data_IF_318380077579
#
_entry.id   IF_318380077579
#
_cell.length_a   1.000
_cell.length_b   1.000
_cell.length_c   1.000
_cell.angle_alpha   90.00
_cell.angle_beta   90.00
_cell.angle_gamma   90.00
#
_symmetry.space_group_name_H-M   'P 1'
#
loop_
_entity.id
_entity.type
_entity.pdbx_description
1 polymer ?
#
# COMPACT_ATOMS: atom_id res chain seq x y z
N UNK A 1 -36.99 26.75 14.15
CA UNK A 1 -36.63 27.72 13.65
C UNK A 1 -35.50 28.53 14.40
N UNK A 2 -34.98 28.78 15.97
CA UNK A 2 -34.16 29.13 16.46
C UNK A 2 -32.21 28.09 16.18
N UNK A 3 -32.70 27.08 16.53
CA UNK A 3 -31.46 26.17 15.73
C UNK A 3 -30.85 26.35 14.73
N UNK A 4 -31.84 26.93 13.69
CA UNK A 4 -31.34 27.36 12.68
C UNK A 4 -30.60 28.36 12.59
N UNK A 5 -30.90 29.48 13.09
CA UNK A 5 -30.64 30.65 13.31
C UNK A 5 -28.96 31.14 14.24
N UNK A 6 -29.39 29.92 14.65
CA UNK A 6 -27.80 29.64 15.30
C UNK A 6 -27.07 28.90 14.50
N UNK A 7 -27.15 27.85 14.16
CA UNK A 7 -26.31 27.43 13.30
C UNK A 7 -26.05 28.41 11.98
N UNK A 8 -26.50 29.23 11.48
CA UNK A 8 -25.99 30.31 10.17
C UNK A 8 -25.13 31.26 10.97
N UNK A 9 -25.59 32.00 12.17
CA UNK A 9 -24.69 32.11 13.05
C UNK A 9 -23.16 31.74 13.67
N UNK A 10 -22.83 29.96 13.42
CA UNK A 10 -22.06 29.48 13.95
C UNK A 10 -22.23 29.96 15.36
N UNK A 11 -23.04 30.21 16.07
CA UNK A 11 -22.54 30.14 17.56
C UNK A 11 -23.26 29.07 18.18
N UNK A 12 -22.37 27.98 17.93
CA UNK A 12 -22.90 26.47 18.82
C UNK A 12 -22.63 26.03 20.09
N UNK A 13 -22.02 26.63 20.81
CA UNK A 13 -22.05 26.42 22.32
C UNK A 13 -23.37 27.23 22.76
N UNK A 14 -23.47 28.47 22.76
CA UNK A 14 -24.87 29.07 23.17
C UNK A 14 -26.48 27.86 22.55
N UNK A 15 -26.17 27.70 21.32
CA UNK A 15 -27.20 26.79 20.73
C UNK A 15 -27.40 25.24 21.76
N UNK A 16 -26.31 24.56 22.01
CA UNK A 16 -25.97 23.95 23.01
C UNK A 16 -27.02 24.29 24.62
N UNK A 17 -26.18 25.31 25.39
CA UNK A 17 -27.25 25.70 26.17
C UNK A 17 -28.53 26.02 26.15
N UNK A 18 -28.79 26.91 24.93
CA UNK A 18 -30.47 27.05 24.52
C UNK A 18 -31.14 25.44 24.66
N UNK A 19 -30.92 24.43 24.07
CA UNK A 19 -31.20 22.81 23.99
C UNK A 19 -31.24 22.24 25.10
N UNK A 20 -29.92 22.64 26.19
CA UNK A 20 -30.44 22.48 27.71
C UNK A 20 -31.63 22.88 28.08
N UNK A 21 -31.62 24.28 28.35
CA UNK A 21 -32.82 25.34 28.51
C UNK A 21 -33.86 24.61 28.61
N UNK A 22 -33.82 24.29 27.00
CA UNK A 22 -35.44 23.78 26.27
C UNK A 22 -35.67 22.23 27.07
N UNK A 23 -34.87 21.79 27.44
CA UNK A 23 -35.18 20.30 27.70
C UNK A 23 -35.75 20.63 29.30
N UNK A 24 -34.85 21.25 30.56
CA UNK A 24 -34.85 21.74 31.32
C UNK A 24 -36.70 22.10 31.48
N UNK A 25 -37.10 22.92 30.89
CA UNK A 25 -38.07 23.22 30.92
C UNK A 25 -39.16 22.38 30.34
N UNK A 26 -39.34 21.40 29.94
CA UNK A 26 -40.25 20.25 28.96
C UNK A 26 -41.01 20.77 27.58
N UNK A 27 -40.10 21.59 27.25
CA UNK A 27 -40.16 22.03 25.54
C UNK A 27 -39.92 21.16 24.77
N UNK A 28 -40.83 20.90 23.88
CA UNK A 28 -40.70 19.89 22.73
C UNK A 28 -39.69 20.02 21.51
N UNK A 29 -38.79 19.49 21.30
CA UNK A 29 -38.01 19.85 20.34
C UNK A 29 -38.31 19.47 19.15
N UNK A 30 -38.32 19.83 17.81
CA UNK A 30 -38.41 19.39 16.64
C UNK A 30 -36.95 18.53 15.87
N UNK A 31 -37.67 17.16 15.74
CA UNK A 31 -35.94 16.80 15.34
C UNK A 31 -35.43 17.24 13.99
N UNK A 32 -36.19 17.84 13.31
CA UNK A 32 -35.34 18.57 11.84
C UNK A 32 -34.80 19.82 12.45
N UNK A 33 -35.33 20.59 13.67
CA UNK A 33 -34.62 21.66 13.77
C UNK A 33 -33.05 20.98 14.41
N UNK A 34 -32.72 20.35 15.03
CA UNK A 34 -31.98 19.29 15.27
C UNK A 34 -30.91 18.52 14.26
N UNK A 35 -31.22 18.48 13.26
CA UNK A 35 -30.28 17.93 11.83
C UNK A 35 -30.56 19.24 11.51
N UNK A 36 -30.66 20.03 10.90
CA UNK A 36 -30.56 21.47 10.42
C UNK A 36 -29.00 21.84 11.19
N UNK A 37 -29.04 21.51 12.71
CA UNK A 37 -27.75 21.71 13.58
C UNK A 37 -27.15 21.20 13.36
N UNK A 38 -26.61 19.59 13.16
CA UNK A 38 -26.03 18.65 12.97
C UNK A 38 -25.51 18.88 11.97
N UNK A 39 -26.07 19.66 10.94
CA UNK A 39 -25.37 19.43 9.02
C UNK A 39 -24.53 20.29 9.34
N UNK A 40 -25.00 21.57 10.20
CA UNK A 40 -24.09 22.74 10.02
C UNK A 40 -22.68 22.69 10.94
N UNK A 41 -23.26 22.19 12.03
CA UNK A 41 -21.64 21.73 13.26
C UNK A 41 -20.84 20.77 11.87
N UNK A 42 -21.24 19.56 11.23
CA UNK A 42 -20.56 18.44 10.56
C UNK A 42 -19.83 19.48 9.60
N UNK A 43 -20.51 21.11 8.71
CA UNK A 43 -20.37 21.46 7.72
C UNK A 43 -18.91 22.51 8.57
N UNK A 44 -18.83 22.88 9.65
CA UNK A 44 -18.02 23.83 10.17
C UNK A 44 -16.63 23.24 10.95
N UNK A 45 -16.92 22.07 10.82
CA UNK A 45 -15.50 21.13 11.56
C UNK A 45 -15.83 21.09 13.18
N UNK A 46 -17.03 21.22 13.82
CA UNK A 46 -17.06 21.41 15.33
C UNK A 46 -18.29 19.62 15.68
N UNK A 47 -17.09 18.62 15.11
CA UNK A 47 -17.89 17.24 15.35
C UNK A 47 -17.90 16.87 17.32
N UNK A 48 -16.92 17.45 17.87
CA UNK A 48 -17.27 17.62 19.41
C UNK A 48 -18.72 17.95 19.48
N UNK A 49 -19.18 19.09 19.45
CA UNK A 49 -20.47 19.57 19.81
C UNK A 49 -21.78 18.96 19.13
N UNK A 50 -21.14 18.51 17.62
CA UNK A 50 -21.90 17.34 16.70
C UNK A 50 -22.31 16.49 17.63
N UNK A 51 -21.51 15.73 18.10
CA UNK A 51 -21.30 14.41 19.28
C UNK A 51 -22.27 14.26 20.41
N UNK A 52 -21.69 15.91 20.89
CA UNK A 52 -22.58 16.09 22.59
C UNK A 52 -24.31 16.58 21.98
N UNK A 53 -24.28 17.27 20.74
CA UNK A 53 -25.86 17.66 20.66
C UNK A 53 -26.17 15.88 20.49
N UNK A 54 -25.79 15.28 19.71
CA UNK A 54 -26.66 14.13 19.21
C UNK A 54 -27.29 13.23 20.08
N UNK A 55 -25.72 13.03 21.79
CA UNK A 55 -25.73 12.48 22.83
C UNK A 55 -26.97 12.90 23.65
N UNK A 56 -27.47 14.20 23.48
CA UNK A 56 -28.52 14.78 24.42
C UNK A 56 -29.87 14.67 23.87
N UNK A 57 -29.44 14.44 22.41
CA UNK A 57 -30.83 14.16 21.79
C UNK A 57 -31.62 12.70 22.14
N UNK A 58 -30.35 12.15 21.83
CA UNK A 58 -30.66 10.61 22.71
C UNK A 58 -30.74 10.33 24.02
N UNK A 59 -30.56 11.17 25.16
CA UNK A 59 -30.72 10.90 26.48
C UNK A 59 -32.09 11.82 26.18
N UNK A 60 -32.81 12.37 25.40
CA UNK A 60 -33.82 13.28 25.59
C UNK A 60 -35.17 11.84 25.02
N UNK A 61 -36.11 12.21 25.73
CA UNK A 61 -37.49 11.73 24.79
C UNK A 61 -38.07 11.82 23.50
N UNK A 62 -36.75 12.00 22.40
CA UNK A 62 -36.88 12.84 21.51
C UNK A 62 -36.96 11.08 20.65
N UNK A 63 -37.68 11.43 19.58
CA UNK A 63 -37.80 10.51 18.65
C UNK A 63 -36.21 10.64 17.59
N UNK A 64 -35.41 9.90 17.33
CA UNK A 64 -33.93 10.07 16.54
C UNK A 64 -34.21 9.22 15.44
N UNK A 65 -33.96 9.83 14.53
CA UNK A 65 -33.68 8.85 12.76
C UNK A 65 -32.55 8.36 12.19
N UNK A 66 -32.52 7.13 12.02
CA UNK A 66 -31.55 6.38 11.43
C UNK A 66 -30.81 7.97 10.38
N UNK A 67 -31.75 8.66 9.84
CA UNK A 67 -30.68 9.98 9.11
C UNK A 67 -29.89 10.59 10.01
N UNK A 68 -30.56 11.16 11.13
CA UNK A 68 -29.28 11.81 11.89
C UNK A 68 -28.42 10.86 12.46
N UNK A 69 -28.57 9.75 13.06
CA UNK A 69 -27.03 8.87 13.23
C UNK A 69 -26.52 8.85 11.68
N UNK A 70 -26.68 8.55 10.65
CA UNK A 70 -25.78 8.96 10.05
C UNK A 70 -25.18 10.09 8.96
N UNK A 71 -25.78 11.28 9.57
CA UNK A 71 -24.49 12.20 9.62
C UNK A 71 -23.68 12.43 10.94
N UNK A 72 -24.05 12.10 11.64
CA UNK A 72 -23.16 11.78 13.11
C UNK A 72 -21.58 10.79 12.40
N UNK A 73 -21.92 9.56 12.14
CA UNK A 73 -21.34 8.70 11.80
C UNK A 73 -20.61 9.27 10.62
N UNK A 74 -20.85 10.23 9.52
CA UNK A 74 -20.06 10.10 8.18
C UNK A 74 -19.19 11.31 8.85
N UNK A 75 -19.65 11.50 9.56
CA UNK A 75 -18.70 13.21 10.29
C UNK A 75 -17.67 12.70 11.29
N UNK A 76 -17.68 11.65 11.85
CA UNK A 76 -16.40 10.73 12.62
C UNK A 76 -16.18 9.75 11.73
N UNK A 77 -16.31 9.36 10.77
CA UNK A 77 -15.70 8.80 9.73
C UNK A 77 -14.64 9.51 8.63
N UNK A 78 -14.94 10.65 8.19
CA UNK A 78 -14.39 11.69 8.00
C UNK A 78 -12.82 12.25 8.49
N UNK A 79 -13.23 11.99 9.98
CA UNK A 79 -12.16 12.29 10.63
C UNK A 79 -11.04 11.45 11.31
N UNK A 80 -11.42 10.17 10.61
CA UNK A 80 -10.66 8.80 10.79
C UNK A 80 -11.11 8.01 12.01
N UNK A 81 -12.01 8.91 13.13
CA UNK A 81 -12.27 8.41 13.96
C UNK A 81 -13.71 6.67 13.92
N UNK A 82 -13.22 5.94 12.91
CA UNK A 82 -13.85 4.75 12.52
C UNK A 82 -14.66 3.68 13.83
N UNK A 83 -13.65 3.52 14.91
CA UNK A 83 -14.05 2.66 15.42
C UNK A 83 -15.58 3.46 16.77
N UNK A 84 -14.84 5.17 16.90
CA UNK A 84 -16.24 5.62 17.78
C UNK A 84 -17.49 5.41 16.79
N UNK A 85 -17.02 5.38 15.46
CA UNK A 85 -18.41 5.59 14.53
C UNK A 85 -19.40 4.34 14.80
N UNK A 86 -18.44 3.51 14.73
CA UNK A 86 -18.89 1.52 14.48
C UNK A 86 -20.20 1.75 15.94
N UNK A 87 -18.65 1.86 17.49
CA UNK A 87 -19.56 1.91 19.05
C UNK A 87 -20.59 2.61 18.58
N UNK A 88 -21.23 3.83 18.30
CA UNK A 88 -22.06 4.93 18.52
C UNK A 88 -23.43 4.03 17.18
N UNK A 89 -22.89 3.15 16.51
CA UNK A 89 -24.00 2.44 15.51
C UNK A 89 -24.72 1.43 16.39
N UNK A 90 -23.93 0.74 16.91
CA UNK A 90 -24.34 -0.64 17.96
C UNK A 90 -25.18 0.14 19.03
N UNK A 91 -24.66 1.00 19.59
CA UNK A 91 -25.59 1.60 21.44
C UNK A 91 -26.48 1.67 20.35
N UNK A 92 -26.60 2.78 19.43
CA UNK A 92 -28.40 3.26 18.96
C UNK A 92 -29.18 2.08 18.44
N UNK A 93 -28.56 0.85 17.84
CA UNK A 93 -29.81 -0.54 17.57
C UNK A 93 -29.98 -1.11 19.02
N UNK A 94 -29.10 -0.75 19.86
CA UNK A 94 -29.22 -1.72 21.08
C UNK A 94 -30.08 -0.84 21.82
N UNK A 95 -29.97 0.16 22.31
CA UNK A 95 -30.52 1.29 23.41
C UNK A 95 -31.63 1.58 22.89
N UNK A 96 -32.19 1.93 22.00
CA UNK A 96 -33.00 2.56 21.62
C UNK A 96 -33.94 2.29 20.24
N UNK A 97 -33.12 0.45 19.86
CA UNK A 97 -34.00 -0.17 18.82
C UNK A 97 -34.20 0.41 17.07
N UNK A 98 -33.20 1.91 16.98
CA UNK A 98 -32.97 2.07 15.55
C UNK A 98 -31.88 1.45 14.89
N UNK A 99 -32.98 1.08 14.01
CA UNK A 99 -32.14 0.04 12.84
C UNK A 99 -31.33 0.52 11.57
N UNK A 100 -29.98 0.76 11.70
CA UNK A 100 -29.36 0.93 10.85
C UNK A 100 -29.21 0.82 9.26
N UNK A 101 -29.38 1.69 8.35
CA UNK A 101 -29.73 0.78 6.93
C UNK A 101 -28.59 1.11 6.32
N UNK A 102 -28.86 1.00 5.38
CA UNK A 102 -27.39 0.27 3.84
C UNK A 102 -26.44 1.74 3.96
N UNK A 103 -27.02 2.90 4.23
CA UNK A 103 -26.33 4.02 4.00
C UNK A 103 -25.23 4.10 5.54
N UNK A 104 -25.80 3.76 6.16
CA UNK A 104 -25.05 4.23 7.74
C UNK A 104 -23.77 3.27 7.45
N UNK A 105 -24.33 1.88 7.32
CA UNK A 105 -23.46 0.52 6.97
C UNK A 105 -22.16 0.94 5.65
N UNK A 106 -22.71 1.32 4.90
CA UNK A 106 -21.78 1.95 3.69
C UNK A 106 -20.59 3.17 4.32
N UNK A 107 -21.28 3.80 4.98
CA UNK A 107 -20.74 5.20 4.89
C UNK A 107 -19.40 4.84 6.40
N UNK A 108 -19.46 4.08 7.69
CA UNK A 108 -18.26 2.80 8.15
C UNK A 108 -17.34 2.36 7.10
N UNK A 109 -18.24 1.61 6.80
CA UNK A 109 -17.40 0.39 5.56
C UNK A 109 -16.04 1.19 4.79
N UNK A 110 -16.99 2.91 4.03
CA UNK A 110 -16.02 3.69 3.43
C UNK A 110 -14.98 4.30 4.25
N UNK A 111 -15.34 4.77 5.71
CA UNK A 111 -14.15 5.08 6.46
C UNK A 111 -13.10 4.01 6.76
N UNK A 112 -13.30 2.96 6.87
CA UNK A 112 -12.46 1.71 6.98
C UNK A 112 -11.79 1.23 5.74
N UNK A 113 -12.49 1.53 4.64
CA UNK A 113 -11.88 1.39 3.17
C UNK A 113 -10.64 2.36 2.92
N UNK A 114 -11.07 3.96 3.68
CA UNK A 114 -10.00 4.75 3.70
C UNK A 114 -8.92 4.58 4.85
N UNK A 115 -9.34 4.14 5.55
CA UNK A 115 -7.92 3.58 6.64
C UNK A 115 -6.78 2.10 6.44
N UNK A 116 -7.45 1.49 5.56
CA UNK A 116 -7.23 0.40 4.87
C UNK A 116 -7.46 -0.74 5.78
N UNK A 117 -8.40 -0.33 6.94
CA UNK A 117 -8.39 -1.95 7.48
C UNK A 117 -9.17 -2.92 7.85
N UNK A 118 -8.31 -4.20 7.19
CA UNK A 118 -9.17 -5.41 6.85
C UNK A 118 -10.34 -5.77 7.71
N UNK A 119 -9.87 -5.63 9.09
CA UNK A 119 -10.16 -6.58 10.08
C UNK A 119 -11.69 -5.87 10.73
N UNK A 120 -11.40 -4.48 10.49
CA UNK A 120 -13.03 -3.59 10.33
C UNK A 120 -14.07 -3.83 9.89
N UNK A 121 -13.40 -3.97 8.22
CA UNK A 121 -14.88 -4.32 7.12
C UNK A 121 -14.95 -5.44 7.11
N UNK A 122 -14.50 -6.79 7.89
CA UNK A 122 -14.28 -7.90 8.38
C UNK A 122 -16.22 -7.75 9.32
N UNK A 123 -15.86 -7.00 10.22
CA UNK A 123 -16.43 -7.29 11.46
C UNK A 123 -17.68 -6.44 10.71
N UNK A 124 -17.81 -5.32 10.33
CA UNK A 124 -19.18 -4.83 9.78
C UNK A 124 -19.96 -5.89 8.54
N UNK A 125 -19.08 -6.34 8.03
CA UNK A 125 -20.07 -7.21 7.38
C UNK A 125 -20.87 -8.54 7.88
N UNK A 126 -20.16 -8.68 9.20
CA UNK A 126 -20.66 -9.62 9.78
C UNK A 126 -22.15 -9.00 10.53
N UNK A 127 -21.99 -7.79 10.88
CA UNK A 127 -22.92 -6.89 11.59
C UNK A 127 -23.97 -6.92 10.20
N UNK A 128 -23.38 -6.51 9.33
CA UNK A 128 -24.62 -6.23 8.10
C UNK A 128 -26.04 -7.89 7.96
N UNK A 129 -24.93 -8.67 7.69
CA UNK A 129 -25.33 -10.00 7.71
C UNK A 129 -26.16 -10.40 9.19
N UNK A 130 -25.75 -10.27 10.03
CA UNK A 130 -26.46 -10.22 11.33
C UNK A 130 -27.94 -9.53 11.12
N UNK A 131 -27.74 -8.09 11.19
CA UNK A 131 -28.89 -7.13 10.99
C UNK A 131 -30.01 -7.63 9.69
N UNK A 132 -29.42 -8.62 8.89
CA UNK A 132 -30.10 -9.02 7.22
C UNK A 132 -30.36 -7.95 6.32
N UNK A 133 -29.25 -6.97 6.73
CA UNK A 133 -28.93 -5.72 5.68
C UNK A 133 -28.77 -5.86 4.33
N UNK A 134 -29.82 -5.91 3.30
CA UNK A 134 -29.00 -5.98 2.12
C UNK A 134 -28.33 -5.20 1.59
N UNK A 135 -27.37 -5.70 0.30
CA UNK A 135 -26.47 -5.40 -0.29
C UNK A 135 -26.88 -4.46 -1.17
N UNK A 136 -26.74 -3.15 -1.18
CA UNK A 136 -26.95 -2.32 -2.28
C UNK A 136 -25.62 -2.63 -3.93
N UNK A 137 -25.97 -1.65 -4.62
CA UNK A 137 -24.74 -2.05 -5.96
C UNK A 137 -23.13 -0.68 -5.12
N UNK A 138 -23.55 -0.08 -4.65
CA UNK A 138 -22.37 0.93 -3.98
C UNK A 138 -21.98 0.04 -3.14
N UNK A 139 -22.31 -0.97 -2.18
CA UNK A 139 -22.18 -2.27 -1.55
C UNK A 139 -21.14 -2.61 -1.90
N UNK A 140 -21.38 -3.68 -3.08
CA UNK A 140 -20.77 -4.24 -3.44
C UNK A 140 -19.77 -3.36 -4.36
N UNK A 141 -19.81 -2.61 -5.12
CA UNK A 141 -18.45 -2.03 -5.81
C UNK A 141 -17.58 -1.50 -4.76
N UNK A 142 -17.67 -0.82 -3.51
CA UNK A 142 -16.52 -0.95 -2.42
C UNK A 142 -16.07 -2.22 -1.93
N UNK A 143 -16.98 -2.81 -1.68
CA UNK A 143 -15.91 -4.28 -1.33
C UNK A 143 -15.44 -5.03 -2.18
N UNK A 144 -15.37 -5.02 -3.48
CA UNK A 144 -15.04 -5.67 -4.46
C UNK A 144 -13.71 -4.83 -4.67
N UNK A 145 -13.56 -3.40 -5.00
CA UNK A 145 -12.66 -2.73 -4.88
C UNK A 145 -11.61 -2.66 -4.17
N UNK A 146 -12.20 -2.75 -2.43
CA UNK A 146 -11.05 -2.86 -1.23
C UNK A 146 -10.48 -4.44 -0.84
N UNK A 147 -11.52 -5.12 -0.94
CA UNK A 147 -11.05 -6.87 -1.53
C UNK A 147 -9.85 -7.07 -2.43
N UNK A 148 -9.81 -6.46 -3.55
CA UNK A 148 -9.30 -6.82 -4.85
C UNK A 148 -7.68 -5.68 -4.53
N UNK A 149 -7.66 -4.42 -3.78
CA UNK A 149 -6.52 -3.82 -3.31
C UNK A 149 -6.02 -4.46 -2.40
N UNK A 150 -6.89 -5.34 -1.60
CA UNK A 150 -6.34 -6.00 -0.58
C UNK A 150 -5.45 -7.73 -0.76
N UNK A 151 -5.83 -7.40 -2.44
CA UNK A 151 -4.87 -8.95 -2.71
C UNK A 151 -5.97 -10.25 -2.47
N UNK A 152 -6.50 -9.87 -1.61
CA UNK A 152 -8.13 -11.29 -1.31
C UNK A 152 -8.91 -11.49 -2.67
N UNK A 153 -8.35 -11.78 -3.66
CA UNK A 153 -9.45 -12.14 -4.91
C UNK A 153 -10.11 -13.22 -4.33
N UNK A 154 -10.27 -14.40 -4.26
CA UNK A 154 -11.38 -15.06 -3.96
C UNK A 154 -12.52 -14.68 -3.00
N UNK A 155 -11.81 -13.69 -2.03
CA UNK A 155 -13.21 -12.83 -1.12
C UNK A 155 -13.77 -12.03 -2.79
N UNK A 156 -13.30 -11.19 -3.18
CA UNK A 156 -13.54 -10.21 -4.53
C UNK A 156 -14.59 -10.96 -5.71
N UNK A 157 -14.00 -12.32 -5.78
CA UNK A 157 -15.08 -13.23 -7.10
C UNK A 157 -16.34 -13.30 -6.38
N UNK A 158 -15.94 -14.06 -5.25
CA UNK A 158 -17.67 -14.68 -4.23
C UNK A 158 -18.57 -13.38 -4.42
N UNK A 159 -18.15 -12.24 -3.60
CA UNK A 159 -19.21 -10.90 -3.55
C UNK A 159 -19.27 -10.67 -5.19
N UNK A 160 -18.80 -11.41 -6.46
CA UNK A 160 -19.21 -10.67 -7.43
C UNK A 160 -20.57 -11.64 -8.22
N UNK A 161 -20.18 -13.31 -7.74
CA UNK A 161 -21.02 -14.00 -8.17
C UNK A 161 -22.27 -13.83 -7.39
N UNK A 162 -22.23 -13.24 -6.24
CA UNK A 162 -23.48 -12.88 -5.16
C UNK A 162 -24.10 -11.79 -5.54
N UNK A 163 -23.25 -11.09 -6.32
CA UNK A 163 -24.37 -9.79 -6.66
C UNK A 163 -25.16 -10.15 -7.63
N UNK A 164 -24.06 -11.29 -8.98
CA UNK A 164 -25.29 -11.59 -10.13
C UNK A 164 -26.58 -12.17 -9.49
N UNK A 165 -25.97 -13.53 -8.80
CA UNK A 165 -27.24 -14.02 -8.26
C UNK A 165 -28.68 -13.51 -7.97
N UNK A 166 -27.62 -12.31 -6.86
CA UNK A 166 -28.89 -11.69 -6.90
C UNK A 166 -29.68 -10.67 -7.28
N UNK A 167 -29.44 -10.82 -9.01
CA UNK A 167 -29.49 -9.76 -10.24
C UNK A 167 -28.96 -8.05 -9.70
N UNK A 168 -28.49 -7.88 -9.05
CA UNK A 168 -27.65 -6.52 -9.04
C UNK A 168 -27.07 -5.61 -9.91
N UNK A 169 -27.66 -4.83 -10.44
CA UNK A 169 -27.31 -4.44 -12.03
C UNK A 169 -25.84 -3.66 -11.56
N UNK A 170 -24.90 -4.33 -12.71
CA UNK A 170 -23.60 -4.49 -12.75
C UNK A 170 -23.26 -3.01 -13.18
N UNK A 171 -22.13 -2.93 -12.86
CA UNK A 171 -21.84 -1.20 -13.39
C UNK A 171 -20.66 -1.52 -13.87
N UNK A 172 -19.84 -0.74 -14.81
CA UNK A 172 -18.23 -0.75 -15.41
C UNK A 172 -17.43 -0.60 -14.10
N UNK A 173 -17.70 -0.05 -13.34
CA UNK A 173 -16.60 -0.42 -12.27
C UNK A 173 -16.34 -1.16 -11.22
N UNK A 174 -17.29 -1.78 -11.24
CA UNK A 174 -17.32 -3.93 -10.77
C UNK A 174 -16.33 -4.15 -11.41
N UNK A 175 -17.03 -4.61 -13.16
CA UNK A 175 -16.31 -5.21 -13.63
C UNK A 175 -14.55 -4.77 -13.91
N UNK A 176 -14.37 -2.92 -13.97
CA UNK A 176 -12.93 -2.99 -13.79
C UNK A 176 -12.21 -3.08 -12.68
N UNK A 177 -12.63 -3.36 -11.15
CA UNK A 177 -12.41 -3.97 -10.21
C UNK A 177 -11.92 -5.08 -10.17
N UNK A 178 -12.67 -5.91 -10.41
CA UNK A 178 -12.71 -7.54 -10.70
C UNK A 178 -12.18 -7.59 -11.75
N UNK A 179 -11.28 -6.99 -12.72
CA UNK A 179 -10.34 -7.58 -13.70
C UNK A 179 -9.10 -7.01 -13.23
N UNK A 180 -9.31 -5.84 -12.55
CA UNK A 180 -8.15 -5.30 -11.67
C UNK A 180 -7.42 -6.01 -11.10
N UNK A 181 -8.62 -6.90 -10.19
CA UNK A 181 -8.19 -7.87 -9.15
C UNK A 181 -7.78 -9.11 -9.56
N UNK A 182 -7.88 -9.38 -10.46
CA UNK A 182 -7.75 -11.15 -11.50
C UNK A 182 -6.34 -10.72 -12.36
N UNK A 183 -5.71 -9.14 -13.10
CA UNK A 183 -4.88 -8.80 -13.62
C UNK A 183 -3.17 -8.99 -12.30
N UNK A 184 -3.77 -8.54 -11.02
CA UNK A 184 -3.12 -8.29 -9.21
C UNK A 184 -2.44 -9.85 -9.28
N UNK A 185 -3.85 -11.11 -9.36
CA UNK A 185 -3.32 -12.37 -8.57
C UNK A 185 -2.33 -12.74 -10.08
N UNK A 186 -2.50 -12.45 -10.89
CA UNK A 186 -2.07 -12.60 -12.57
C UNK A 186 -3.12 -13.91 -12.80
N UNK A 187 -4.30 -13.80 -12.81
CA UNK A 187 -5.23 -14.65 -12.98
C UNK A 187 -5.55 -14.10 -14.80
N UNK A 188 -4.83 -13.93 -15.67
CA UNK A 188 -5.00 -13.04 -16.86
C UNK A 188 -6.39 -13.81 -17.82
N UNK A 189 -6.62 -15.18 -17.48
CA UNK A 189 -7.61 -15.72 -18.49
C UNK A 189 -8.83 -15.46 -17.81
N UNK A 190 -9.04 -15.49 -16.84
CA UNK A 190 -10.38 -15.34 -15.85
C UNK A 190 -10.61 -13.24 -16.09
N UNK A 191 -9.48 -12.57 -16.00
CA UNK A 191 -9.65 -11.57 -16.39
C UNK A 191 -10.09 -10.92 -17.99
N UNK A 192 -9.53 -11.70 -19.16
CA UNK A 192 -9.98 -11.61 -20.42
C UNK A 192 -11.30 -12.12 -20.22
N UNK A 193 -11.78 -13.50 -19.54
CA UNK A 193 -13.01 -13.43 -20.23
C UNK A 193 -14.22 -12.31 -19.35
N UNK A 194 -14.27 -11.66 -17.99
CA UNK A 194 -14.70 -10.77 -17.96
C UNK A 194 -15.02 -9.44 -18.65
N UNK A 195 -13.75 -9.14 -19.38
CA UNK A 195 -13.53 -7.94 -20.48
C UNK A 195 -14.73 -8.47 -21.88
N UNK A 196 -14.35 -10.00 -22.08
CA UNK A 196 -15.16 -10.42 -23.32
C UNK A 196 -16.64 -10.16 -22.36
N UNK A 197 -16.92 -10.45 -21.47
CA UNK A 197 -18.23 -10.44 -21.15
C UNK A 197 -18.98 -8.96 -20.76
N UNK A 198 -17.82 -8.25 -20.47
CA UNK A 198 -18.35 -6.99 -19.91
C UNK A 198 -18.80 -6.09 -21.82
N UNK A 199 -17.77 -6.38 -22.37
CA UNK A 199 -18.46 -6.15 -24.12
C UNK A 199 -19.41 -6.50 -25.15
N UNK A 200 -20.01 -8.17 -24.63
CA UNK A 200 -21.16 -8.58 -24.89
C UNK A 200 -22.26 -8.33 -24.36
N UNK A 201 -22.02 -7.56 -22.90
CA UNK A 201 -23.26 -7.18 -21.98
C UNK A 201 -23.12 -5.63 -22.71
N UNK A 202 -22.78 -4.90 -23.94
CA UNK A 202 -23.12 -3.70 -24.14
C UNK A 202 -22.35 -2.58 -23.03
N UNK A 203 -21.60 -2.42 -22.00
CA UNK A 203 -20.86 -1.98 -21.23
C UNK A 203 -19.49 -1.65 -22.08
N UNK A 204 -19.27 -0.41 -22.63
CA UNK A 204 -17.90 -0.02 -23.33
C UNK A 204 -16.55 0.52 -22.09
N UNK A 205 -15.99 -0.44 -22.56
CA UNK A 205 -14.91 -0.48 -21.89
C UNK A 205 -14.10 1.11 -21.31
N UNK A 206 -13.69 0.82 -20.16
CA UNK A 206 -13.12 2.22 -19.77
C UNK A 206 -11.95 2.36 -19.75
N UNK A 207 -10.64 3.65 -20.21
CA UNK A 207 -9.02 3.81 -19.68
C UNK A 207 -8.91 3.30 -18.84
N UNK A 208 -9.55 2.86 -17.87
CA UNK A 208 -9.19 2.68 -16.41
C UNK A 208 -9.39 0.50 -16.80
N UNK A 209 -9.92 0.33 -17.03
CA UNK A 209 -10.21 -0.97 -17.48
C UNK A 209 -9.20 -1.61 -18.44
N UNK A 210 -9.27 -1.02 -19.50
CA UNK A 210 -7.46 -1.20 -20.46
C UNK A 210 -6.52 -1.33 -19.60
N UNK A 211 -6.27 -0.37 -19.29
CA UNK A 211 -5.26 -0.09 -18.24
C UNK A 211 -5.08 -0.90 -17.40
N UNK A 212 -5.88 -1.15 -16.53
CA UNK A 212 -5.50 -2.89 -15.51
C UNK A 212 -5.12 -4.07 -16.58
N UNK A 213 -6.15 -4.42 -17.41
CA UNK A 213 -5.46 -5.49 -18.36
C UNK A 213 -4.10 -5.43 -18.78
N UNK A 214 -4.06 -4.34 -19.49
CA UNK A 214 -2.18 -4.01 -19.77
C UNK A 214 -1.21 -4.18 -18.53
N UNK A 215 -1.66 -3.48 -17.79
CA UNK A 215 -0.34 -3.82 -16.45
C UNK A 215 -0.67 -5.49 -16.07
N UNK A 216 -1.79 -6.42 -16.22
CA UNK A 216 -1.73 -7.28 -16.14
C UNK A 216 -1.06 -8.51 -16.84
N UNK A 217 -1.03 -7.59 -18.14
CA UNK A 217 -0.70 -8.80 -19.33
C UNK A 217 1.31 -8.15 -18.98
N UNK A 218 1.73 -7.15 -18.77
CA UNK A 218 3.27 -6.54 -18.53
C UNK A 218 3.68 -7.45 -17.83
N UNK A 219 3.03 -7.81 -16.58
CA UNK A 219 3.03 -8.46 -15.10
C UNK A 219 3.71 -9.70 -15.75
N UNK A 220 2.86 -10.09 -16.28
CA UNK A 220 2.72 -11.71 -16.78
C UNK A 220 4.19 -11.55 -17.72
N UNK A 221 4.79 -10.94 -18.35
CA UNK A 221 5.70 -10.66 -19.72
C UNK A 221 5.09 -10.62 -21.19
N UNK A 222 3.69 -10.79 -21.16
CA UNK A 222 2.91 -11.31 -22.27
C UNK A 222 2.66 -9.56 -23.32
N UNK A 223 3.94 -9.31 -23.48
CA UNK A 223 4.03 -7.65 -24.83
C UNK A 223 3.20 -7.60 -25.66
N UNK A 224 3.07 -8.69 -26.40
CA UNK A 224 2.20 -9.08 -27.40
C UNK A 224 1.01 -8.67 -27.17
N UNK A 225 0.34 -9.28 -26.31
CA UNK A 225 -1.16 -8.97 -25.84
C UNK A 225 -1.29 -7.59 -25.60
N UNK A 226 0.02 -7.10 -24.57
CA UNK A 226 -0.29 -6.00 -24.22
C UNK A 226 -0.65 -4.14 -25.79
N UNK A 227 0.31 -4.69 -27.04
CA UNK A 227 0.12 -4.22 -27.84
C UNK A 227 -1.24 -4.52 -28.49
N UNK A 228 -2.13 -5.50 -28.97
CA UNK A 228 -3.26 -5.68 -29.08
C UNK A 228 -3.95 -4.89 -28.29
N UNK A 229 -3.82 -5.16 -27.06
CA UNK A 229 -4.79 -3.93 -26.16
C UNK A 229 -5.09 -2.56 -26.39
N UNK A 230 -3.65 -2.36 -26.27
CA UNK A 230 -3.28 -0.43 -26.71
C UNK A 230 -4.35 -0.37 -28.37
N UNK A 231 -3.56 -1.14 -29.23
CA UNK A 231 -4.03 -0.67 -30.44
C UNK A 231 -5.93 -0.68 -30.47
N UNK A 232 -6.41 -1.95 -29.67
CA UNK A 232 -7.84 -1.81 -29.50
C UNK A 232 -8.29 -0.11 -28.96
N UNK A 233 -7.82 -0.27 -27.90
CA UNK A 233 -8.01 0.91 -26.87
C UNK A 233 -7.77 2.36 -27.90
N UNK A 234 -6.82 2.40 -28.97
CA UNK A 234 -6.55 3.58 -29.90
C UNK A 234 -8.07 3.52 -30.82
N UNK A 235 -7.99 2.26 -31.45
CA UNK A 235 -9.15 2.14 -32.62
C UNK A 235 -10.48 2.92 -31.68
N UNK A 236 -10.69 2.37 -30.09
CA UNK A 236 -11.53 3.11 -30.07
C UNK A 236 -12.13 4.44 -29.75
N UNK A 237 -11.15 5.13 -30.08
CA UNK A 237 -10.83 6.06 -29.34
C UNK A 237 -10.39 6.99 -28.11
N UNK A 238 -10.02 6.03 -27.46
CA UNK A 238 -9.72 6.19 -26.32
C UNK A 238 -8.26 6.65 -26.29
N UNK A 239 -8.00 7.75 -25.25
CA UNK A 239 -6.67 8.62 -25.32
C UNK A 239 -5.89 7.80 -23.98
N UNK A 240 -4.58 7.43 -24.61
CA UNK A 240 -3.92 7.13 -23.39
C UNK A 240 -3.20 8.36 -22.35
N UNK A 241 -3.65 7.41 -21.37
CA UNK A 241 -2.82 8.66 -19.41
C UNK A 241 -1.62 8.39 -19.59
N UNK A 242 -0.90 8.89 -18.55
CA UNK A 242 0.36 8.68 -18.42
C UNK A 242 0.86 7.52 -17.86
N UNK A 243 -0.33 7.29 -16.97
CA UNK A 243 -0.06 5.74 -15.77
C UNK A 243 0.14 4.66 -16.97
N UNK A 244 -0.85 4.72 -18.21
CA UNK A 244 -0.86 3.50 -19.66
C UNK A 244 0.75 3.20 -19.65
N UNK A 245 1.45 4.84 -20.30
CA UNK A 245 2.47 4.88 -20.59
C UNK A 245 3.13 4.42 -19.51
N UNK A 246 3.67 4.35 -18.64
CA UNK A 246 4.36 4.02 -17.68
C UNK A 246 4.49 2.57 -17.35
N UNK A 247 3.10 2.49 -17.32
CA UNK A 247 3.41 0.56 -17.12
C UNK A 247 3.48 0.03 -18.30
N UNK A 248 3.39 0.47 -19.56
CA UNK A 248 4.37 -0.10 -20.56
C UNK A 248 5.59 -0.28 -20.48
N UNK A 249 6.05 1.29 -20.48
CA UNK A 249 7.27 1.47 -20.06
C UNK A 249 7.93 0.11 -18.98
N UNK A 250 7.10 0.33 -18.22
CA UNK A 250 7.91 -0.64 -16.77
C UNK A 250 7.65 -2.25 -17.38
N UNK A 251 6.86 -2.56 -18.25
CA UNK A 251 6.51 -3.64 -18.71
C UNK A 251 7.98 -3.85 -19.88
N UNK A 252 8.00 -2.91 -20.42
CA UNK A 252 9.06 -3.48 -21.47
C UNK A 252 10.71 -3.58 -20.67
N UNK A 253 10.63 -2.41 -19.77
CA UNK A 253 11.76 -2.62 -18.81
C UNK A 253 12.01 -4.08 -18.07
N UNK A 254 10.90 -4.85 -17.89
CA UNK A 254 10.81 -5.93 -17.27
C UNK A 254 11.66 -7.10 -18.34
N UNK A 255 10.70 -7.05 -19.59
CA UNK A 255 10.67 -7.39 -20.29
C UNK A 255 12.19 -8.03 -21.33
N UNK A 256 13.13 -6.81 -20.69
CA UNK A 256 14.36 -6.72 -21.22
C UNK A 256 14.46 -5.86 -22.58
N UNK A 257 13.29 -5.21 -22.83
CA UNK A 257 13.34 -4.49 -24.04
C UNK A 257 13.56 -3.23 -23.94
N UNK A 258 14.37 -2.52 -23.55
CA UNK A 258 14.63 -1.19 -23.28
C UNK A 258 14.75 0.02 -24.47
N UNK A 259 14.77 -0.64 -25.50
CA UNK A 259 14.56 -0.28 -27.04
C UNK A 259 13.48 0.38 -27.47
N UNK A 260 12.66 -0.74 -26.87
CA UNK A 260 10.78 -0.14 -27.06
C UNK A 260 10.59 0.37 -25.61
N UNK A 261 10.82 0.53 -24.93
CA UNK A 261 10.53 1.45 -23.22
C UNK A 261 11.20 2.41 -23.79
N UNK A 262 12.31 2.70 -24.46
CA UNK A 262 12.84 4.35 -24.87
C UNK A 262 11.90 4.93 -25.76
N UNK A 263 10.88 4.01 -26.93
CA UNK A 263 10.23 3.75 -28.18
C UNK A 263 8.80 4.46 -27.66
N UNK A 264 8.33 3.92 -26.43
CA UNK A 264 7.43 4.31 -26.07
C UNK A 264 7.08 5.77 -25.17
N UNK A 265 8.41 6.12 -24.58
CA UNK A 265 8.71 7.42 -23.80
C UNK A 265 8.65 8.54 -25.25
N UNK A 266 9.42 8.27 -25.99
CA UNK A 266 9.30 9.21 -27.21
C UNK A 266 7.73 9.27 -27.65
N UNK A 267 6.81 8.48 -27.83
CA UNK A 267 5.81 8.55 -28.14
C UNK A 267 5.09 9.32 -27.04
N UNK A 268 5.24 9.61 -25.77
CA UNK A 268 4.58 9.66 -25.03
C UNK A 268 5.01 11.12 -24.81
N UNK A 269 6.19 11.57 -25.11
CA UNK A 269 6.72 13.20 -25.23
C UNK A 269 5.60 13.71 -26.81
N UNK A 270 6.23 12.95 -27.28
CA UNK A 270 5.09 13.35 -28.95
C UNK A 270 3.29 14.11 -28.73
N UNK A 271 2.82 12.88 -27.96
CA UNK A 271 1.50 13.64 -26.90
C UNK A 271 1.44 13.86 -26.49
N UNK A 272 2.35 15.61 -25.91
CA UNK A 272 2.13 16.65 -25.28
C UNK A 272 2.87 15.88 -23.63
N UNK A 273 2.57 14.73 -23.66
CA UNK A 273 3.08 14.04 -22.03
C UNK A 273 4.60 14.56 -21.80
N UNK A 274 5.15 15.04 -20.48
CA UNK A 274 6.41 15.38 -20.13
C UNK A 274 6.58 13.97 -19.28
N UNK A 275 7.67 13.16 -19.43
CA UNK A 275 8.69 12.33 -18.51
C UNK A 275 8.02 12.60 -17.07
N UNK A 276 7.76 12.23 -15.85
CA UNK A 276 7.70 12.53 -14.75
C UNK A 276 8.78 11.71 -14.00
N UNK A 277 9.45 12.09 -12.61
CA UNK A 277 10.40 11.10 -11.95
C UNK A 277 10.10 9.86 -11.72
N UNK A 278 9.06 9.22 -11.99
CA UNK A 278 8.60 7.54 -11.86
C UNK A 278 8.95 7.54 -13.54
N UNK A 279 8.37 7.69 -14.44
CA UNK A 279 9.18 7.09 -15.46
C UNK A 279 10.68 6.83 -15.92
N UNK A 280 11.36 7.72 -15.60
CA UNK A 280 13.03 8.00 -15.06
C UNK A 280 13.42 6.83 -14.49
N UNK A 281 12.84 6.65 -13.35
CA UNK A 281 13.14 5.64 -12.27
C UNK A 281 12.77 4.19 -12.41
N UNK A 282 11.64 4.38 -13.65
CA UNK A 282 11.17 2.85 -14.07
C UNK A 282 12.66 2.18 -15.19
N UNK A 283 12.81 3.57 -15.94
CA UNK A 283 13.97 2.80 -16.75
C UNK A 283 15.17 2.73 -16.52
N UNK A 284 15.37 3.52 -15.14
CA UNK A 284 17.01 3.36 -14.62
C UNK A 284 17.16 1.80 -14.26
N UNK A 285 15.57 1.85 -13.25
CA UNK A 285 15.65 0.78 -12.42
C UNK A 285 15.46 -0.90 -13.59
N UNK A 286 14.85 -0.74 -14.91
CA UNK A 286 14.98 -1.45 -15.81
C UNK A 286 16.28 -1.96 -16.29
N UNK A 287 17.17 -1.16 -16.34
CA UNK A 287 18.76 -1.26 -16.92
C UNK A 287 19.17 -1.61 -15.84
N UNK A 288 19.14 -1.49 -14.56
CA UNK A 288 20.15 -2.18 -13.63
C UNK A 288 19.57 -3.30 -13.42
N UNK A 289 18.30 -3.93 -13.86
CA UNK A 289 17.93 -5.42 -13.86
C UNK A 289 18.67 -5.99 -14.92
N UNK A 290 18.98 -5.65 -15.88
CA UNK A 290 20.03 -6.32 -17.14
C UNK A 290 21.21 -5.60 -17.03
N UNK A 291 21.68 -5.14 -15.28
CA UNK A 291 23.08 -5.33 -15.11
C UNK A 291 23.95 -4.44 -16.00
N UNK A 292 23.03 -3.24 -17.02
CA UNK A 292 23.64 -2.03 -17.82
C UNK A 292 23.63 -1.15 -16.83
N UNK A 293 24.80 -0.92 -15.61
CA UNK A 293 25.00 -0.08 -14.75
C UNK A 293 25.24 1.23 -15.39
N UNK A 294 26.07 1.17 -16.12
CA UNK A 294 26.58 2.21 -16.82
C UNK A 294 25.33 3.21 -17.22
N UNK A 295 24.53 2.77 -18.36
CA UNK A 295 23.73 3.33 -18.84
C UNK A 295 22.34 3.74 -18.39
N UNK A 296 22.39 2.97 -16.47
CA UNK A 296 21.70 3.95 -15.97
C UNK A 296 21.82 4.85 -15.35
N UNK A 297 23.08 5.00 -14.96
CA UNK A 297 23.99 6.28 -14.48
C UNK A 297 23.95 7.29 -15.47
N UNK A 298 24.06 6.81 -16.77
CA UNK A 298 24.13 7.77 -17.71
C UNK A 298 22.67 8.76 -17.61
N UNK A 299 21.77 7.70 -17.73
CA UNK A 299 20.05 8.11 -17.73
C UNK A 299 20.09 8.90 -17.16
N UNK A 300 19.95 8.45 -15.35
CA UNK A 300 19.84 9.69 -14.01
C UNK A 300 20.64 10.67 -14.26
N UNK A 301 22.15 10.89 -15.14
CA UNK A 301 22.54 12.00 -15.10
C UNK A 301 21.97 12.89 -15.78
N UNK A 302 21.82 12.67 -17.22
CA UNK A 302 21.14 13.38 -18.24
C UNK A 302 20.04 13.70 -17.71
N UNK A 303 19.23 13.03 -17.22
CA UNK A 303 17.82 13.88 -16.72
C UNK A 303 18.41 15.18 -15.22
N UNK A 304 18.96 15.02 -15.12
CA UNK A 304 19.65 16.09 -13.57
C UNK A 304 19.78 17.17 -14.68
N UNK A 305 20.94 17.07 -15.98
CA UNK A 305 21.40 18.39 -16.89
C UNK A 305 20.06 18.28 -17.58
N UNK A 306 19.07 18.14 -18.34
CA UNK A 306 17.78 18.23 -18.37
C UNK A 306 17.50 19.50 -17.40
N UNK A 307 18.08 19.79 -16.06
CA UNK A 307 17.31 20.84 -15.06
C UNK A 307 15.94 19.77 -14.06
N UNK A 308 15.76 18.88 -14.58
CA UNK A 308 14.62 17.79 -13.70
C UNK A 308 15.44 17.23 -12.47
N UNK A 309 14.48 17.94 -11.43
CA UNK A 309 14.63 17.92 -10.08
C UNK A 309 14.56 16.13 -9.56
N UNK A 310 15.71 15.49 -9.27
CA UNK A 310 15.66 14.30 -8.79
C UNK A 310 15.06 14.08 -7.09
N UNK A 311 14.09 13.11 -7.27
CA UNK A 311 13.51 12.55 -6.21
C UNK A 311 14.72 12.08 -5.00
N UNK A 312 14.23 11.39 -4.03
CA UNK A 312 14.82 10.31 -3.34
C UNK A 312 14.98 9.05 -3.93
N UNK A 313 14.25 8.82 -4.98
CA UNK A 313 14.13 7.35 -5.30
C UNK A 313 15.43 7.39 -6.55
N UNK A 314 15.56 8.76 -7.19
CA UNK A 314 17.08 8.38 -8.37
C UNK A 314 18.09 8.39 -7.17
N UNK A 315 18.15 9.22 -6.62
CA UNK A 315 19.56 9.79 -5.89
C UNK A 315 19.90 7.73 -5.14
N UNK A 316 18.66 7.54 -4.67
CA UNK A 316 18.48 5.84 -3.71
C UNK A 316 19.10 5.17 -5.19
N UNK A 317 18.48 5.16 -5.99
CA UNK A 317 19.12 4.44 -7.62
C UNK A 317 20.80 4.62 -8.03
N UNK A 318 20.96 5.67 -7.78
CA UNK A 318 22.41 5.85 -8.07
C UNK A 318 23.18 5.70 -7.11
N UNK A 319 23.44 5.95 -5.89
CA UNK A 319 23.79 5.30 -4.67
C UNK A 319 23.78 3.96 -4.71
N UNK A 320 22.68 3.06 -4.90
CA UNK A 320 22.52 1.59 -5.42
C UNK A 320 23.37 1.29 -6.27
N UNK A 321 23.55 1.89 -7.23
CA UNK A 321 24.59 1.72 -8.86
C UNK A 321 26.34 1.54 -8.35
N UNK A 322 25.89 2.57 -7.35
CA UNK A 322 27.68 2.29 -7.09
C UNK A 322 28.51 1.80 -6.00
N UNK A 323 27.21 1.52 -4.88
CA UNK A 323 27.41 0.16 -4.32
C UNK A 323 27.68 -1.10 -5.01
N UNK A 324 26.72 -0.96 -6.02
CA UNK A 324 26.92 -2.32 -7.08
C UNK A 324 28.18 -2.49 -7.70
N UNK A 325 28.77 -1.23 -7.84
CA UNK A 325 30.26 -1.09 -8.36
C UNK A 325 31.45 -1.34 -7.69
N UNK A 326 31.04 -1.35 -6.31
CA UNK A 326 32.06 -1.28 -5.10
C UNK A 326 32.87 0.25 -5.10
N UNK A 327 32.31 1.06 -5.32
CA UNK A 327 32.66 2.67 -5.49
C UNK A 327 31.79 3.40 -4.35
N UNK A 328 32.07 3.00 -3.13
CA UNK A 328 31.26 3.40 -2.14
C UNK A 328 31.73 5.09 -1.67
N UNK A 329 32.97 5.17 -2.06
CA UNK A 329 33.60 6.61 -2.01
C UNK A 329 32.32 7.79 -2.77
N UNK A 330 31.71 7.33 -4.10
CA UNK A 330 30.98 8.26 -5.14
C UNK A 330 29.48 7.86 -4.49
N UNK A 331 29.30 6.93 -3.76
CA UNK A 331 28.13 6.30 -3.33
C UNK A 331 27.82 7.74 -1.76
N UNK A 332 28.97 7.44 -1.15
CA UNK A 332 28.88 8.85 0.07
C UNK A 332 28.71 10.20 -0.40
N UNK A 333 29.21 10.19 -1.77
CA UNK A 333 29.43 11.67 -2.07
C UNK A 333 28.05 12.01 -2.35
N UNK A 334 26.86 11.43 -3.42
CA UNK A 334 25.75 11.32 -3.57
C UNK A 334 24.73 11.39 -2.30
N UNK A 335 25.56 10.56 -1.11
CA UNK A 335 24.10 10.49 -0.04
C UNK A 335 24.57 11.85 0.75
N UNK A 336 25.87 12.62 0.69
CA UNK A 336 25.94 13.92 1.18
C UNK A 336 25.30 14.93 0.47
N UNK A 337 25.39 15.10 -1.08
CA UNK A 337 24.87 15.68 -1.84
C UNK A 337 23.09 15.61 -1.81
N UNK A 338 22.40 14.66 -1.70
CA UNK A 338 21.37 14.43 -1.59
C UNK A 338 20.88 15.47 -0.31
N UNK A 339 21.57 14.70 0.65
CA UNK A 339 20.88 15.96 2.21
C UNK A 339 21.08 17.53 2.12
N UNK A 340 22.46 17.67 1.39
CA UNK A 340 22.62 18.95 0.73
C UNK A 340 21.67 19.74 -0.02
N UNK A 341 21.08 18.85 -0.97
CA UNK A 341 19.91 19.31 -1.58
C UNK A 341 18.37 19.50 -1.37
N UNK A 342 18.61 19.14 0.42
CA UNK A 342 17.56 18.58 1.14
C UNK A 342 16.88 17.70 0.70
N UNK A 343 17.18 16.79 0.12
CA UNK A 343 15.99 15.56 -0.07
C UNK A 343 16.69 14.56 0.58
N UNK A 344 15.18 14.20 1.52
CA UNK A 344 15.13 13.24 2.74
C UNK A 344 15.53 11.55 2.47
N UNK A 345 16.90 11.02 2.96
CA UNK A 345 16.87 9.69 2.90
C UNK A 345 15.83 8.91 3.11
N UNK A 346 15.67 7.61 2.45
CA UNK A 346 14.84 6.64 2.96
C UNK A 346 15.54 5.81 3.79
N UNK A 347 14.47 4.74 4.12
CA UNK A 347 15.11 3.86 4.95
C UNK A 347 15.88 2.42 3.71
N UNK A 348 15.49 2.30 2.29
CA UNK A 348 16.44 2.00 1.33
C UNK A 348 17.09 2.92 1.00
N UNK A 349 17.67 3.87 1.39
CA UNK A 349 19.09 4.67 1.16
C UNK A 349 19.66 4.42 2.48
N UNK A 350 19.76 3.71 3.32
CA UNK A 350 20.59 3.34 4.26
C UNK A 350 20.92 2.46 3.87
N UNK A 351 19.70 1.39 3.63
CA UNK A 351 19.70 0.06 3.39
C UNK A 351 20.79 -0.11 2.30
N UNK A 352 21.30 0.39 1.37
CA UNK A 352 21.53 0.15 0.43
C UNK A 352 23.07 0.75 0.14
N UNK A 353 23.50 1.51 1.78
CA UNK A 353 24.79 2.46 1.75
C UNK A 353 25.37 1.30 2.77
N UNK A 354 24.74 0.78 3.75
CA UNK A 354 24.92 0.05 4.49
C UNK A 354 25.29 -1.21 4.10
N UNK A 355 24.73 -1.98 3.08
CA UNK A 355 24.97 -3.27 2.28
C UNK A 355 26.20 -3.36 1.75
N UNK A 356 26.28 -2.05 0.82
CA UNK A 356 27.54 -1.44 0.25
C UNK A 356 28.63 -1.80 1.21
N UNK A 357 28.96 -0.87 1.66
CA UNK A 357 29.75 -1.23 3.30
C UNK A 357 30.18 -2.06 3.35
N UNK A 358 29.72 -3.03 3.77
CA UNK A 358 29.24 -4.46 4.54
C UNK A 358 30.43 -5.52 3.53
N UNK A 359 29.66 -5.12 2.07
CA UNK A 359 30.33 -6.07 0.98
C UNK A 359 32.12 -5.46 0.59
N UNK A 360 32.36 -4.22 0.73
CA UNK A 360 33.47 -3.56 1.12
C UNK A 360 34.08 -4.15 1.86
N UNK A 361 34.19 -4.31 2.74
CA UNK A 361 34.64 -4.93 3.97
C UNK A 361 34.93 -3.90 5.23
N UNK A 362 33.69 -1.97 5.18
CA UNK A 362 33.96 -1.43 5.49
C UNK A 362 32.94 -1.38 6.68
N UNK A 363 33.14 -2.76 7.55
CA UNK A 363 32.28 -2.73 8.76
C UNK A 363 32.20 -1.57 9.53
N UNK A 364 32.76 -0.88 9.84
CA UNK A 364 32.70 -0.05 10.77
C UNK A 364 31.92 1.75 10.67
N UNK A 365 31.55 1.36 8.91
CA UNK A 365 31.29 2.73 8.41
C UNK A 365 29.56 2.09 8.38
N UNK A 366 29.23 1.03 8.15
CA UNK A 366 28.36 -0.03 8.22
C UNK A 366 27.81 0.73 9.81
N UNK A 367 27.75 0.12 9.98
CA UNK A 367 27.63 0.92 12.02
C UNK A 367 27.33 1.98 12.18
N UNK A 368 27.93 2.89 11.63
CA UNK A 368 28.11 3.89 11.96
C UNK A 368 26.84 4.87 11.37
N UNK A 369 26.18 4.49 10.03
CA UNK A 369 24.72 4.55 9.05
C UNK A 369 23.52 3.84 9.83
N UNK A 370 23.97 2.53 10.26
CA UNK A 370 22.84 2.41 10.79
C UNK A 370 22.56 2.72 12.34
N UNK A 371 23.70 3.97 13.24
CA UNK A 371 23.29 4.57 13.97
C UNK A 371 22.29 6.26 13.32
N UNK A 372 22.95 6.51 12.80
CA UNK A 372 22.38 7.42 11.58
C UNK A 372 21.05 7.38 11.46
N UNK A 373 20.92 6.30 10.99
CA UNK A 373 19.05 5.88 10.45
C UNK A 373 18.69 5.93 11.98
N UNK A 374 18.80 5.21 13.24
CA UNK A 374 18.06 5.45 13.87
C UNK A 374 17.88 6.88 14.63
N UNK A 375 19.04 7.57 14.81
CA UNK A 375 18.95 8.79 15.07
C UNK A 375 17.88 9.75 14.52
N UNK A 376 17.96 9.11 12.90
CA UNK A 376 16.88 10.30 12.35
C UNK A 376 15.46 9.79 12.59
N UNK A 377 15.33 8.90 12.85
CA UNK A 377 13.72 8.10 13.61
C UNK A 377 13.50 7.06 13.30
N UNK A 378 13.78 6.30 11.68
CA UNK A 378 13.99 4.93 10.79
C UNK A 378 14.39 3.69 11.97
N UNK A 379 13.59 2.96 12.08
CA UNK A 379 13.64 1.00 12.71
C UNK A 379 14.17 0.82 11.63
N UNK A 380 15.66 -0.23 12.08
CA UNK A 380 16.31 -0.91 11.60
C UNK A 380 15.30 -2.22 10.94
N UNK A 381 15.12 -2.40 9.66
CA UNK A 381 14.65 -3.58 9.20
C UNK A 381 15.41 -4.76 9.31
N UNK A 382 14.88 -6.03 8.73
CA UNK A 382 15.42 -7.30 8.40
C UNK A 382 16.58 -7.21 7.08
N UNK A 383 16.48 -5.94 6.13
CA UNK A 383 17.52 -5.78 5.14
C UNK A 383 18.27 -5.01 6.34
N UNK A 384 18.28 -4.62 6.74
CA UNK A 384 19.41 -3.63 7.87
C UNK A 384 20.15 -4.80 8.26
N UNK A 385 19.67 -5.72 9.01
CA UNK A 385 20.06 -6.72 10.03
C UNK A 385 20.75 -7.95 9.16
N UNK A 386 20.04 -8.12 7.84
CA UNK A 386 20.82 -9.17 7.00
C UNK A 386 22.19 -8.44 6.11
N UNK A 387 21.96 -7.36 6.29
CA UNK A 387 22.86 -6.44 5.48
C UNK A 387 24.66 -6.79 6.31
N UNK A 388 24.38 -6.06 8.00
CA UNK A 388 25.29 -6.31 8.88
C UNK A 388 26.06 -7.83 9.15
N UNK A 389 25.28 -8.97 9.21
CA UNK A 389 25.25 -9.64 9.12
C UNK A 389 26.21 -10.26 8.12
N UNK A 390 25.61 -10.15 7.26
CA UNK A 390 26.41 -10.32 6.18
C UNK A 390 27.80 -9.94 5.94
N UNK A 391 27.93 -8.28 6.52
CA UNK A 391 29.23 -7.58 6.59
C UNK A 391 29.80 -8.49 7.90
N UNK A 392 29.75 -8.87 9.14
CA UNK A 392 30.78 -9.51 9.81
C UNK A 392 30.81 -11.18 9.54
N UNK A 393 29.88 -11.91 9.08
CA UNK A 393 30.34 -12.91 8.50
C UNK A 393 31.76 -13.11 6.74
N UNK A 394 31.73 -12.16 6.20
CA UNK A 394 32.47 -11.30 5.02
C UNK A 394 33.42 -11.46 6.42
N UNK A 395 33.99 -10.81 7.70
CA UNK A 395 34.74 -9.99 7.98
C UNK A 395 35.61 -10.59 8.86
N UNK A 396 34.68 -11.95 9.23
CA UNK A 396 35.40 -13.68 10.03
C UNK A 396 34.65 -13.31 11.59
N UNK A 397 33.84 -12.30 11.55
CA UNK A 397 33.49 -12.34 13.33
C UNK A 397 31.91 -12.46 13.09
N UNK A 398 31.78 -14.24 13.18
CA UNK A 398 30.46 -14.80 13.35
C UNK A 398 29.61 -14.89 14.51
N UNK A 399 30.95 -14.57 15.57
CA UNK A 399 29.58 -14.38 16.72
C UNK A 399 28.85 -13.33 16.96
N UNK A 400 29.73 -11.87 16.56
CA UNK A 400 28.95 -10.99 16.21
C UNK A 400 27.63 -10.86 15.63
N UNK A 401 27.62 -11.79 14.41
CA UNK A 401 27.05 -12.08 13.22
C UNK A 401 25.79 -12.90 14.09
N UNK A 402 25.91 -13.84 14.56
CA UNK A 402 25.02 -15.01 15.71
C UNK A 402 24.37 -13.58 16.70
N UNK A 403 25.17 -12.50 17.00
CA UNK A 403 24.31 -11.49 18.17
C UNK A 403 23.11 -10.68 18.02
N UNK A 404 23.77 -10.02 16.22
CA UNK A 404 22.94 -9.62 15.75
C UNK A 404 21.54 -10.29 14.91
N UNK A 405 21.24 -11.57 14.71
CA UNK A 405 20.79 -12.54 14.78
C UNK A 405 19.52 -12.29 15.99
N UNK A 406 20.03 -12.65 17.10
CA UNK A 406 19.11 -12.58 18.55
C UNK A 406 18.23 -11.34 18.41
N UNK A 407 19.32 -10.08 17.96
CA UNK A 407 19.13 -8.41 18.50
C UNK A 407 17.51 -8.53 17.67
N UNK A 408 17.47 -9.16 16.04
CA UNK A 408 16.38 -8.85 15.11
C UNK A 408 15.61 -9.90 15.29
N UNK A 409 15.66 -11.07 16.63
CA UNK A 409 14.58 -12.02 16.95
C UNK A 409 13.93 -10.83 18.16
N UNK A 410 14.46 -10.59 19.02
CA UNK A 410 14.55 -9.80 20.33
C UNK A 410 13.49 -8.34 19.59
N UNK A 411 13.51 -7.85 18.64
CA UNK A 411 13.34 -6.84 18.00
C UNK A 411 11.75 -6.89 17.31
N UNK A 412 11.26 -8.15 17.23
CA UNK A 412 9.99 -8.76 16.75
C UNK A 412 10.10 -8.82 15.22
N UNK A 413 11.59 -9.27 14.52
CA UNK A 413 11.40 -8.84 13.40
C UNK A 413 11.56 -10.39 12.85
N UNK A 414 10.40 -10.51 11.48
CA UNK A 414 10.75 -11.89 10.86
C UNK A 414 11.82 -11.93 10.46
N UNK A 415 12.58 -13.65 10.66
CA UNK A 415 14.05 -13.31 9.75
C UNK A 415 13.85 -14.43 8.58
N UNK A 416 14.04 -13.87 7.64
CA UNK A 416 14.10 -14.00 6.23
C UNK A 416 15.52 -15.33 5.78
N UNK A 417 15.00 -16.22 4.95
CA UNK A 417 15.62 -17.38 4.49
C UNK A 417 17.27 -16.90 3.70
N UNK A 418 17.47 -15.09 3.47
CA UNK A 418 18.59 -14.77 3.01
C UNK A 418 19.28 -14.47 4.21
N UNK A 419 19.31 -14.24 4.91
CA UNK A 419 19.64 -13.70 6.63
C UNK A 419 19.93 -15.55 6.99
N UNK A 420 19.18 -16.09 7.13
CA UNK A 420 20.10 -17.49 7.45
C UNK A 420 21.06 -17.80 6.56
N UNK A 421 20.83 -17.45 4.97
CA UNK A 421 21.80 -18.03 4.29
C UNK A 421 23.35 -17.31 4.50
N UNK A 422 23.27 -16.23 5.08
CA UNK A 422 24.45 -15.66 4.67
C UNK A 422 24.91 -15.79 6.43
N UNK A 423 24.45 -16.25 7.43
CA UNK A 423 25.02 -16.82 9.00
C UNK A 423 25.35 -18.33 8.57
N UNK A 424 24.75 -19.05 7.58
CA UNK A 424 25.17 -20.34 7.51
C UNK A 424 26.10 -20.72 6.43
N UNK A 425 26.45 -19.42 5.60
CA UNK A 425 27.77 -19.09 4.52
C UNK A 425 28.81 -18.62 5.34
N UNK A 426 28.75 -17.96 6.64
CA UNK A 426 29.94 -17.39 7.58
C UNK A 426 30.28 -18.35 8.27
N UNK A 427 29.10 -19.35 8.57
CA UNK A 427 29.78 -20.39 9.65
C UNK A 427 30.76 -21.33 9.09
N UNK A 428 30.30 -22.08 8.36
CA UNK A 428 30.50 -22.60 6.68
C UNK A 428 31.60 -22.53 6.59
N UNK A 429 32.23 -20.86 6.41
CA UNK A 429 34.01 -20.42 6.42
C UNK A 429 34.44 -20.50 7.33
N UNK A 430 34.03 -20.93 9.27
CA UNK A 430 34.76 -20.67 9.92
C UNK A 430 35.25 -22.11 10.34
N UNK A 431 34.13 -23.18 9.66
CA UNK A 431 34.49 -24.33 10.20
C UNK A 431 33.26 -25.04 11.11
N UNK A 432 32.20 -23.84 11.25
CA UNK A 432 31.59 -24.17 12.97
C UNK A 432 29.97 -25.14 12.25
N UNK A 433 30.39 -26.43 11.38
CA UNK A 433 29.27 -26.86 11.42
C UNK A 433 28.49 -27.18 11.92
N UNK A 434 28.43 -27.53 13.27
CA UNK A 434 27.19 -28.06 14.02
C UNK A 434 26.41 -26.54 14.20
N UNK A 435 26.69 -25.69 14.26
CA UNK A 435 26.03 -24.34 14.40
C UNK A 435 25.15 -23.93 12.84
N UNK A 436 26.29 -24.70 12.14
CA UNK A 436 25.42 -24.00 10.75
C UNK A 436 24.00 -25.27 10.17
N UNK A 437 24.04 -26.23 10.69
CA UNK A 437 23.28 -27.05 11.21
C UNK A 437 21.71 -27.16 11.61
N UNK A 438 21.87 -26.45 12.38
CA UNK A 438 20.84 -26.16 13.55
C UNK A 438 20.52 -24.80 13.44
N UNK A 439 21.01 -23.82 12.85
CA UNK A 439 20.05 -22.97 11.85
C UNK A 439 19.23 -23.20 10.38
N UNK A 440 19.79 -24.11 10.09
CA UNK A 440 19.23 -24.79 9.19
C UNK A 440 17.70 -25.65 9.46
N UNK A 441 18.12 -26.56 10.74
CA UNK A 441 16.67 -27.22 10.92
C UNK A 441 16.10 -26.16 11.66
N UNK A 442 16.22 -24.74 12.41
CA UNK A 442 15.44 -24.00 12.80
C UNK A 442 15.01 -23.14 11.64
N UNK A 443 15.35 -23.30 10.10
CA UNK A 443 14.75 -22.38 9.01
C UNK A 443 13.67 -23.56 8.38
N UNK A 444 14.09 -24.53 8.77
CA UNK A 444 13.31 -25.90 8.53
C UNK A 444 11.58 -25.66 9.25
N UNK A 445 11.89 -25.61 10.61
CA UNK A 445 10.36 -25.77 11.61
C UNK A 445 9.72 -24.85 11.30
N UNK A 446 10.30 -23.62 11.10
CA UNK A 446 9.43 -22.54 10.56
C UNK A 446 9.01 -22.37 8.96
N UNK A 447 8.97 -23.45 8.47
CA UNK A 447 8.06 -23.36 6.92
C UNK A 447 8.55 -23.03 5.58
N UNK A 448 9.84 -22.70 6.48
CA UNK A 448 10.95 -21.76 4.96
C UNK A 448 11.19 -22.92 4.13
N UNK A 449 11.06 -22.25 2.93
CA UNK A 449 11.61 -23.12 1.61
C UNK A 449 13.27 -22.74 1.50
N UNK A 450 14.33 -23.63 1.63
CA UNK A 450 15.37 -23.24 1.73
C UNK A 450 16.28 -23.47 0.13
N UNK A 451 16.65 -22.49 0.25
CA UNK A 451 17.23 -21.96 -1.06
C UNK A 451 18.35 -23.19 -1.87
N UNK A 452 18.94 -22.82 -3.11
CA UNK A 452 19.97 -23.96 -3.50
C UNK A 452 21.00 -23.11 -3.11
N UNK A 453 21.24 -21.84 -2.16
CA UNK A 453 22.51 -21.53 -2.03
C UNK A 453 22.42 -21.90 -0.69
N UNK A 454 21.53 -21.91 0.22
CA UNK A 454 21.80 -22.39 1.58
C UNK A 454 22.36 -23.98 1.67
N UNK A 455 21.88 -24.31 0.68
CA UNK A 455 22.43 -25.82 0.46
C UNK A 455 24.09 -26.15 0.00
N UNK A 456 24.78 -25.10 -1.07
CA UNK A 456 25.47 -25.38 -1.47
C UNK A 456 26.40 -24.84 0.02
N UNK A 457 26.15 -23.66 0.72
CA UNK A 457 26.62 -23.43 2.21
C UNK A 457 26.94 -24.34 2.86
N UNK A 458 25.69 -25.11 3.09
CA UNK A 458 25.86 -26.24 4.00
C UNK A 458 26.60 -27.77 3.28
N UNK A 459 26.70 -27.59 2.19
CA UNK A 459 27.35 -28.64 1.57
C UNK A 459 29.25 -28.58 2.17
N UNK A 460 29.67 -27.15 1.49
CA UNK A 460 30.38 -26.58 1.75
C UNK A 460 31.22 -26.67 3.24
N UNK A 461 30.09 -26.80 4.13
CA UNK A 461 31.05 -26.64 5.38
C UNK A 461 31.20 -28.28 5.70
N UNK A 462 30.74 -29.15 5.51
CA UNK A 462 30.91 -31.01 5.35
C UNK A 462 31.78 -31.28 4.93
N UNK A 463 32.77 -30.25 3.60
CA UNK A 463 34.23 -30.80 2.66
C UNK A 463 35.21 -30.12 3.43
N UNK A 464 34.93 -28.93 4.40
CA UNK A 464 35.90 -28.16 5.30
C UNK A 464 36.40 -28.78 6.75
N UNK A 465 36.40 -30.56 6.63
CA UNK A 465 36.88 -30.93 7.80
C UNK A 465 38.62 -30.33 7.76
N UNK A 466 39.04 -30.00 8.70
CA UNK A 466 40.75 -30.00 8.94
C UNK A 466 41.15 -30.77 9.25
N UNK A 467 42.25 -31.32 8.09
CA UNK A 467 43.49 -32.79 7.90
C UNK A 467 44.11 -31.79 9.60
N UNK A 468 43.69 -32.81 10.34
CA UNK A 468 44.90 -33.33 11.54
C UNK A 468 45.31 -32.34 12.13
#
# INVERSE_FOLDING_TARGET
MLFRVYADARMFEEGLEVFDYMISNGLKIDERSCIVYLLASKRCDRMEMCSVLFRKMVNSNMEVSVYSLTIVVDGLCRRGRVTRAKELMIEMAGVKGIKPNVITYNTILNGYVKIRDSAGVEEILRLMETDEVAYNAATYTMLIHFFGDSGKAEKAERLFKDMNERNVEVDIHVYTSIISCNCKVGNLKRAFALFDELSERGLAPSTHTYGALIDGVCKAGQMEAAKILLSRMQSQGLDMNLLIFNTLIDGYCKAGMIDEALRVKGTMEKNGFKADNYTHNIIASGLCKLNKLDDAKNWLFAMIERGEIPNSVNFTTLINIYCKERNILEAKKLFKEMKKKSVKPTLVTYNALIDGCCKEGKIHEAYKLKEEMVAVGFLPDIYTYTSLIHGECISGDVDKALQLLSEARESGLTINMVTYTAIVSGLSREGRSEEAFKLYDEAMETGMTPDKRLYASLVGSLHQVPNS
#
